data_IF_852477095068
#
_entry.id   IF_852477095068
#
_cell.length_a   1.000
_cell.length_b   1.000
_cell.length_c   1.000
_cell.angle_alpha   90.00
_cell.angle_beta   90.00
_cell.angle_gamma   90.00
#
_symmetry.space_group_name_H-M   'P 1'
#
loop_
_entity.id
_entity.type
_entity.pdbx_description
1 polymer ?
#
# COMPACT_ATOMS: atom_id res chain seq x y z
N UNK A 1 -22.63 -33.00 -49.38
CA UNK A 1 -22.79 -33.43 -47.81
C UNK A 1 -21.52 -32.27 -47.17
N UNK A 2 -21.95 -30.96 -46.80
CA UNK A 2 -20.55 -29.68 -46.61
C UNK A 2 -21.40 -28.51 -46.20
N UNK A 3 -22.43 -28.45 -45.64
CA UNK A 3 -22.74 -27.09 -45.13
C UNK A 3 -22.58 -27.15 -43.74
N UNK A 4 -22.76 -27.85 -42.81
CA UNK A 4 -23.11 -27.54 -41.42
C UNK A 4 -22.16 -27.41 -40.84
N UNK A 5 -20.48 -26.69 -40.97
CA UNK A 5 -19.45 -26.95 -40.26
C UNK A 5 -18.73 -25.65 -40.13
N UNK A 6 -19.26 -25.18 -40.76
CA UNK A 6 -18.63 -23.25 -40.70
C UNK A 6 -19.50 -22.34 -40.15
N UNK A 7 -21.20 -22.86 -40.22
CA UNK A 7 -21.57 -21.66 -39.04
C UNK A 7 -21.51 -21.49 -37.75
N UNK A 8 -20.92 -23.28 -36.92
CA UNK A 8 -20.58 -23.53 -35.98
C UNK A 8 -19.50 -22.68 -34.90
N UNK A 9 -18.64 -22.33 -35.99
CA UNK A 9 -17.29 -21.70 -35.83
C UNK A 9 -17.25 -20.21 -35.67
N UNK A 10 -18.36 -19.54 -36.40
CA UNK A 10 -18.14 -17.91 -36.11
C UNK A 10 -18.95 -17.76 -34.81
N UNK A 11 -20.22 -18.14 -34.36
CA UNK A 11 -20.79 -18.19 -33.15
C UNK A 11 -19.67 -18.08 -31.94
N UNK A 12 -18.48 -19.15 -31.69
CA UNK A 12 -17.93 -18.73 -30.47
C UNK A 12 -16.76 -17.89 -30.48
N UNK A 13 -16.35 -16.97 -31.48
CA UNK A 13 -15.36 -16.21 -31.45
C UNK A 13 -16.31 -14.85 -30.75
N UNK A 14 -17.00 -14.53 -30.82
CA UNK A 14 -17.67 -13.61 -29.95
C UNK A 14 -17.67 -12.84 -28.72
N UNK A 15 -17.83 -14.32 -27.95
CA UNK A 15 -17.92 -14.31 -26.69
C UNK A 15 -16.38 -13.89 -25.65
N UNK A 16 -15.58 -14.21 -26.55
CA UNK A 16 -14.26 -13.68 -26.02
C UNK A 16 -13.77 -12.64 -26.88
N UNK A 17 -14.23 -11.45 -26.34
CA UNK A 17 -13.84 -10.78 -25.68
C UNK A 17 -13.36 -10.32 -24.62
N UNK A 18 -11.88 -9.68 -24.56
CA UNK A 18 -11.11 -9.41 -22.98
C UNK A 18 -11.86 -8.67 -22.62
N UNK A 19 -12.58 -8.36 -21.62
CA UNK A 19 -12.62 -7.41 -20.62
C UNK A 19 -11.95 -6.26 -20.43
N UNK A 20 -11.88 -5.50 -20.87
CA UNK A 20 -11.17 -4.36 -20.10
C UNK A 20 -10.91 -4.24 -18.64
N UNK A 21 -9.64 -4.26 -18.54
CA UNK A 21 -9.62 -4.10 -17.05
C UNK A 21 -9.82 -2.85 -16.51
N UNK A 22 -10.55 -2.43 -15.69
CA UNK A 22 -10.96 -0.84 -15.50
C UNK A 22 -10.22 -1.02 -14.46
N UNK A 23 -8.98 0.19 -13.82
CA UNK A 23 -8.27 0.28 -13.56
C UNK A 23 -9.21 0.66 -11.69
N UNK A 24 -9.42 -0.53 -11.16
CA UNK A 24 -9.18 -0.81 -9.57
C UNK A 24 -8.58 0.55 -8.65
N UNK A 25 -8.90 1.64 -8.94
CA UNK A 25 -8.49 2.95 -8.45
C UNK A 25 -8.43 2.44 -7.04
N UNK A 26 -7.57 2.35 -6.06
CA UNK A 26 -7.21 2.30 -4.43
C UNK A 26 -8.21 3.78 -3.94
N UNK A 27 -9.58 3.90 -3.45
CA UNK A 27 -9.79 5.26 -2.62
C UNK A 27 -10.45 4.21 -0.94
N UNK A 28 -9.57 4.58 -0.05
CA UNK A 28 -9.71 4.41 0.64
C UNK A 28 -10.77 5.35 1.44
N UNK A 29 -11.96 4.63 1.73
CA UNK A 29 -12.94 5.65 2.29
C UNK A 29 -14.55 4.01 2.49
N UNK A 30 -15.34 4.53 3.60
CA UNK A 30 -16.32 3.67 3.50
C UNK A 30 -17.46 3.69 2.28
N UNK A 31 -17.64 2.37 1.94
CA UNK A 31 -18.49 2.51 0.66
C UNK A 31 -19.61 2.90 1.24
N UNK A 32 -20.24 3.26 2.20
CA UNK A 32 -21.58 4.13 2.78
C UNK A 32 -22.29 5.01 2.24
N UNK A 33 -20.84 6.59 2.29
CA UNK A 33 -20.99 7.61 2.15
C UNK A 33 -21.00 8.10 0.94
N UNK A 34 -20.22 7.66 -0.36
CA UNK A 34 -20.13 7.74 -1.49
C UNK A 34 -21.27 7.50 -2.12
N UNK A 35 -22.09 6.18 -2.01
CA UNK A 35 -23.12 5.70 -3.09
C UNK A 35 -24.24 6.39 -1.93
N UNK A 36 -24.32 7.25 -1.08
CA UNK A 36 -25.56 7.90 -0.94
C UNK A 36 -25.73 9.26 -1.29
N UNK A 37 -24.41 9.48 -1.64
CA UNK A 37 -24.34 10.94 -2.54
C UNK A 37 -24.53 10.82 -4.09
N UNK A 38 -23.96 9.76 -4.41
CA UNK A 38 -24.44 9.59 -6.08
C UNK A 38 -25.95 9.14 -6.43
N UNK A 39 -27.01 8.58 -5.40
CA UNK A 39 -28.22 8.31 -5.45
C UNK A 39 -29.03 9.75 -5.08
N UNK A 40 -28.20 10.79 -4.39
CA UNK A 40 -29.20 11.48 -3.68
C UNK A 40 -28.92 12.74 -5.38
N UNK A 41 -28.19 12.65 -6.32
CA UNK A 41 -27.70 12.87 -7.41
C UNK A 41 -29.10 12.16 -8.03
N UNK A 42 -29.12 11.12 -8.20
CA UNK A 42 -29.90 10.32 -9.66
C UNK A 42 -31.17 10.77 -9.05
N UNK A 43 -31.94 10.76 -8.27
CA UNK A 43 -32.81 11.04 -7.86
C UNK A 43 -33.78 12.59 -7.67
N UNK A 44 -32.89 13.38 -8.39
CA UNK A 44 -33.45 14.85 -8.55
C UNK A 44 -34.23 14.30 -9.51
N UNK A 45 -35.65 15.06 -9.48
CA UNK A 45 -36.73 15.73 -9.59
C UNK A 45 -38.00 15.28 -8.75
N UNK A 46 -38.08 16.91 -7.60
CA UNK A 46 -39.24 17.69 -7.61
C UNK A 46 -40.00 16.38 -6.49
N UNK A 47 -39.31 15.85 -5.28
CA UNK A 47 -39.79 16.22 -3.86
C UNK A 47 -39.51 15.47 -2.58
N UNK A 48 -37.82 16.31 -2.12
CA UNK A 48 -36.63 15.77 -2.01
C UNK A 48 -36.30 15.18 -0.26
N UNK A 49 -37.10 14.95 0.41
CA UNK A 49 -36.69 14.92 1.91
C UNK A 49 -37.68 13.55 2.23
N UNK A 50 -39.29 13.07 1.88
CA UNK A 50 -40.03 12.23 1.98
C UNK A 50 -39.10 11.22 1.50
N UNK A 51 -38.94 11.20 0.18
CA UNK A 51 -38.34 10.08 -0.73
C UNK A 51 -37.75 10.00 -0.32
N UNK A 52 -36.06 10.68 0.14
CA UNK A 52 -34.81 10.64 0.18
C UNK A 52 -34.65 9.80 1.78
N UNK A 53 -35.74 10.21 2.74
CA UNK A 53 -35.90 9.70 3.88
C UNK A 53 -36.53 8.12 3.91
N UNK A 54 -37.41 7.46 3.06
CA UNK A 54 -37.84 6.16 2.34
C UNK A 54 -36.83 5.49 1.50
N UNK A 55 -36.12 5.61 0.85
CA UNK A 55 -34.72 4.82 0.37
C UNK A 55 -33.77 5.09 1.48
N UNK A 56 -33.63 5.78 2.54
CA UNK A 56 -32.86 5.68 3.98
C UNK A 56 -32.91 4.40 4.35
N UNK A 57 -34.24 4.63 4.87
CA UNK A 57 -35.33 3.35 5.51
C UNK A 57 -35.44 1.79 4.90
N UNK A 58 -35.55 2.29 3.62
CA UNK A 58 -34.86 0.74 2.65
C UNK A 58 -33.74 -0.16 2.55
N UNK A 59 -33.25 1.35 2.59
CA UNK A 59 -31.37 0.89 2.69
C UNK A 59 -31.28 0.30 4.02
N UNK A 60 -31.64 0.84 5.30
CA UNK A 60 -31.04 0.16 6.23
C UNK A 60 -31.79 -1.44 6.83
N UNK A 61 -33.25 -1.08 6.29
CA UNK A 61 -34.03 -2.30 6.03
C UNK A 61 -32.97 -3.80 5.35
N UNK A 62 -32.79 -3.34 4.24
CA UNK A 62 -31.92 -4.05 3.44
C UNK A 62 -30.81 -4.39 3.60
N UNK A 63 -30.11 -3.66 4.36
CA UNK A 63 -28.66 -4.02 5.15
C UNK A 63 -29.16 -5.15 6.68
N UNK A 64 -30.52 -5.43 7.34
CA UNK A 64 -30.44 -5.80 8.38
C UNK A 64 -30.96 -7.28 7.79
N UNK A 65 -32.06 -7.17 6.58
CA UNK A 65 -32.19 -8.73 6.16
C UNK A 65 -30.78 -8.83 5.24
N UNK A 66 -30.37 -8.44 4.36
CA UNK A 66 -28.80 -9.06 4.43
C UNK A 66 -27.69 -9.49 5.25
N UNK A 67 -28.03 -9.51 6.33
CA UNK A 67 -27.38 -10.07 7.70
C UNK A 67 -27.65 -11.80 7.62
N UNK A 68 -29.31 -11.71 7.65
CA UNK A 68 -30.22 -12.70 7.34
C UNK A 68 -30.59 -13.64 6.78
N UNK A 69 -30.71 -13.03 5.45
CA UNK A 69 -30.42 -13.67 4.11
C UNK A 69 -29.85 -13.21 2.94
N UNK A 70 -28.61 -13.43 2.68
CA UNK A 70 -27.91 -12.92 1.92
C UNK A 70 -28.45 -13.25 0.09
N UNK A 71 -29.42 -14.30 -0.09
CA UNK A 71 -29.74 -14.11 -1.37
C UNK A 71 -31.61 -13.43 -1.47
N UNK A 72 -32.30 -13.01 -1.88
CA UNK A 72 -33.84 -12.55 -1.59
C UNK A 72 -34.23 -12.56 -3.37
N UNK A 73 -35.70 -13.03 -3.62
CA UNK A 73 -35.67 -13.18 -4.72
C UNK A 73 -36.37 -12.02 -5.21
N UNK A 74 -36.49 -11.80 -6.72
CA UNK A 74 -37.19 -10.74 -7.10
C UNK A 74 -38.62 -10.16 -6.69
N UNK A 75 -38.91 -11.48 -6.59
CA UNK A 75 -40.52 -11.11 -5.64
C UNK A 75 -40.59 -10.70 -4.16
N UNK A 76 -39.49 -11.25 -3.26
CA UNK A 76 -39.32 -10.41 -2.26
C UNK A 76 -38.61 -9.61 -2.21
N UNK A 77 -38.13 -9.20 -2.72
CA UNK A 77 -37.48 -7.43 -2.94
C UNK A 77 -38.57 -6.74 -3.55
N UNK A 78 -39.37 -6.84 -4.22
CA UNK A 78 -40.36 -5.81 -5.04
C UNK A 78 -41.58 -6.04 -3.60
N UNK A 79 -41.87 -7.22 -3.05
CA UNK A 79 -42.38 -6.96 -1.46
C UNK A 79 -41.79 -5.89 -0.77
N UNK A 80 -40.30 -6.35 -0.36
CA UNK A 80 -39.40 -5.14 0.36
C UNK A 80 -39.63 -3.86 0.65
N UNK A 81 -39.65 -3.61 -1.51
CA UNK A 81 -40.18 -2.16 -1.46
C UNK A 81 -41.68 -1.62 -1.64
N UNK A 82 -42.38 -2.32 -1.77
CA UNK A 82 -43.94 -1.85 -1.09
C UNK A 82 -44.17 -1.87 0.17
N UNK A 83 -43.22 -2.53 1.17
CA UNK A 83 -43.31 -1.93 2.49
C UNK A 83 -43.10 -1.43 3.24
N UNK A 84 -41.99 -0.60 2.44
CA UNK A 84 -40.82 0.36 2.80
C UNK A 84 -41.76 2.03 2.21
N UNK A 85 -42.68 1.51 1.68
CA UNK A 85 -43.23 3.00 0.82
C UNK A 85 -42.26 3.51 -0.39
N UNK A 86 -41.48 2.84 -0.64
CA UNK A 86 -40.33 3.43 -1.65
C UNK A 86 -41.01 3.28 -2.70
N UNK A 87 -41.31 2.68 -3.33
CA UNK A 87 -42.33 2.45 -4.61
C UNK A 87 -43.40 2.27 -4.76
N UNK A 88 -44.58 2.98 -5.36
CA UNK A 88 -45.59 2.87 -5.71
C UNK A 88 -46.34 1.64 -6.73
N UNK A 89 -45.72 1.25 -7.65
CA UNK A 89 -45.75 0.68 -8.71
C UNK A 89 -44.49 -0.63 -8.81
N UNK A 90 -44.67 -2.03 -9.63
CA UNK A 90 -43.55 -2.91 -9.93
C UNK A 90 -42.75 -2.49 -10.74
N UNK A 91 -42.99 -1.58 -11.53
CA UNK A 91 -42.10 -0.68 -12.77
C UNK A 91 -41.61 0.17 -12.14
N UNK A 92 -41.53 0.85 -10.67
CA UNK A 92 -41.02 1.52 -10.52
C UNK A 92 -40.07 0.90 -9.04
N UNK A 93 -39.88 0.20 -8.39
CA UNK A 93 -39.17 -0.61 -7.84
C UNK A 93 -38.28 -1.37 -8.42
N UNK A 94 -38.47 -1.97 -9.46
CA UNK A 94 -37.41 -2.48 -11.03
C UNK A 94 -36.72 -1.56 -11.20
N UNK A 95 -36.67 -0.03 -11.17
CA UNK A 95 -36.31 0.85 -11.96
C UNK A 95 -35.21 0.83 -10.40
N UNK A 96 -35.99 1.01 -9.28
CA UNK A 96 -34.54 1.20 -8.56
C UNK A 96 -34.14 -0.02 -8.12
N UNK A 97 -34.27 -1.06 -8.19
CA UNK A 97 -33.34 -2.43 -8.32
C UNK A 97 -32.37 -2.29 -9.39
N UNK A 98 -32.32 -1.93 -11.18
CA UNK A 98 -31.77 -1.68 -11.97
C UNK A 98 -30.50 -0.79 -11.30
N UNK A 99 -30.87 0.97 -10.54
CA UNK A 99 -30.25 1.71 -10.28
C UNK A 99 -29.45 1.54 -9.36
N UNK A 100 -29.84 0.25 -8.23
CA UNK A 100 -29.11 -0.14 -7.16
C UNK A 100 -27.72 -1.13 -7.82
N UNK A 101 -28.44 -1.99 -8.81
CA UNK A 101 -27.56 -3.08 -9.29
C UNK A 101 -25.68 -2.11 -10.35
N UNK A 102 -27.05 -1.12 -10.50
CA UNK A 102 -25.72 -0.29 -11.36
C UNK A 102 -24.61 0.13 -10.23
N UNK A 103 -24.95 0.43 -9.52
CA UNK A 103 -24.55 1.63 -8.28
C UNK A 103 -23.61 0.16 -7.90
N UNK A 104 -23.51 -0.95 -7.69
CA UNK A 104 -22.71 -2.24 -7.18
C UNK A 104 -22.99 -2.70 -6.20
N UNK A 105 -24.19 -2.48 -5.44
CA UNK A 105 -24.99 -2.31 -4.06
C UNK A 105 -25.10 -3.57 -4.26
N UNK A 106 -26.08 -3.84 -5.43
CA UNK A 106 -26.55 -5.49 -5.46
C UNK A 106 -26.73 -6.00 -6.82
N UNK A 107 -25.91 -7.06 -6.77
CA UNK A 107 -26.09 -8.19 -7.60
C UNK A 107 -27.19 -9.06 -8.62
N UNK A 108 -27.97 -8.82 -9.56
CA UNK A 108 -29.00 -9.24 -9.94
C UNK A 108 -28.70 -10.14 -11.09
N UNK A 109 -29.18 -11.88 -10.42
CA UNK A 109 -28.63 -12.94 -11.33
C UNK A 109 -30.22 -13.23 -11.79
N UNK A 110 -30.81 -13.36 -13.22
CA UNK A 110 -32.12 -13.67 -13.22
C UNK A 110 -33.05 -13.35 -12.26
N UNK A 111 -33.60 -14.54 -11.81
CA UNK A 111 -34.52 -14.09 -10.36
C UNK A 111 -34.30 -14.04 -9.32
N UNK A 112 -32.73 -13.88 -9.18
CA UNK A 112 -31.78 -13.89 -7.81
C UNK A 112 -31.41 -11.96 -7.38
N UNK A 113 -31.37 -11.93 -6.50
CA UNK A 113 -31.55 -10.39 -6.51
C UNK A 113 -30.09 -10.74 -4.93
N UNK A 114 -28.96 -10.16 -5.15
CA UNK A 114 -27.75 -10.61 -4.45
C UNK A 114 -27.49 -9.19 -3.34
N UNK A 115 -27.26 -9.53 -2.36
CA UNK A 115 -27.58 -8.09 -1.06
C UNK A 115 -26.41 -7.94 -0.97
N UNK A 116 -25.44 -8.80 -1.12
CA UNK A 116 -24.01 -9.00 -0.46
C UNK A 116 -22.89 -9.45 -2.14
N UNK A 117 -22.47 -8.66 -2.64
CA UNK A 117 -22.11 -8.56 -3.96
C UNK A 117 -20.22 -9.06 -3.76
N UNK A 118 -19.46 -8.60 -2.79
CA UNK A 118 -18.23 -9.08 -1.67
C UNK A 118 -18.14 -10.61 -1.77
N UNK A 119 -19.04 -11.25 -1.33
CA UNK A 119 -19.06 -12.49 -0.33
C UNK A 119 -18.75 -13.38 -1.73
N UNK A 120 -19.81 -12.88 -3.12
CA UNK A 120 -19.87 -14.10 -4.29
C UNK A 120 -18.42 -13.78 -5.07
N UNK A 121 -17.98 -12.76 -5.40
CA UNK A 121 -16.69 -12.05 -5.97
C UNK A 121 -15.77 -12.74 -5.50
N UNK A 122 -15.75 -13.43 -4.44
CA UNK A 122 -14.55 -14.44 -3.09
C UNK A 122 -14.89 -15.35 -3.76
N UNK A 123 -16.13 -15.69 -3.65
CA UNK A 123 -16.67 -17.61 -4.40
C UNK A 123 -16.19 -17.67 -5.57
N UNK A 124 -16.89 -16.71 -6.48
CA UNK A 124 -15.97 -16.56 -7.85
C UNK A 124 -14.35 -16.72 -8.03
N UNK A 125 -13.48 -15.96 -7.01
CA UNK A 125 -12.59 -15.95 -7.70
C UNK A 125 -11.63 -17.21 -7.18
N UNK A 126 -12.55 -17.76 -6.16
CA UNK A 126 -12.15 -18.96 -5.56
C UNK A 126 -12.26 -20.30 -6.33
N UNK A 127 -13.47 -20.21 -6.80
CA UNK A 127 -13.66 -21.14 -7.63
C UNK A 127 -13.16 -21.42 -9.20
N UNK A 128 -12.48 -20.66 -9.99
CA UNK A 128 -11.81 -20.44 -10.55
C UNK A 128 -10.32 -21.69 -10.59
N UNK A 129 -10.46 -22.67 -10.57
CA UNK A 129 -9.10 -23.39 -10.59
C UNK A 129 -7.94 -22.66 -11.22
N UNK A 130 -7.79 -21.86 -12.16
CA UNK A 130 -6.55 -21.69 -12.64
C UNK A 130 -6.07 -20.10 -12.04
N UNK A 131 -6.88 -19.78 -11.50
CA UNK A 131 -6.52 -17.68 -10.54
C UNK A 131 -5.42 -18.66 -9.31
N UNK A 132 -5.58 -19.64 -8.65
CA UNK A 132 -4.51 -19.55 -7.04
C UNK A 132 -3.52 -19.86 -8.03
N UNK A 133 -3.26 -21.12 -9.04
CA UNK A 133 -2.09 -21.59 -9.36
C UNK A 133 -1.29 -19.93 -10.23
N UNK A 134 -1.95 -19.92 -11.23
CA UNK A 134 -1.36 -18.49 -12.04
C UNK A 134 -0.89 -17.63 -10.99
N UNK A 135 -1.68 -17.26 -9.74
CA UNK A 135 -1.21 -16.05 -8.73
C UNK A 135 0.14 -16.87 -7.78
N UNK A 136 -0.09 -17.98 -7.76
CA UNK A 136 1.37 -18.84 -6.74
C UNK A 136 2.77 -18.46 -7.72
N UNK A 137 2.59 -18.98 -9.19
CA UNK A 137 3.40 -18.84 -10.04
C UNK A 137 4.49 -17.54 -10.51
N UNK A 138 3.13 -16.47 -10.32
CA UNK A 138 3.46 -15.44 -10.71
C UNK A 138 3.75 -14.16 -9.01
N UNK A 139 3.86 -14.81 -8.38
CA UNK A 139 4.42 -14.57 -6.71
C UNK A 139 5.70 -15.30 -6.77
N UNK A 140 6.03 -16.46 -7.53
CA UNK A 140 7.21 -17.09 -7.13
C UNK A 140 8.32 -16.58 -8.03
N UNK A 141 7.61 -16.30 -9.00
CA UNK A 141 8.40 -15.15 -10.45
C UNK A 141 9.23 -13.69 -9.76
N UNK A 142 7.96 -13.34 -9.25
CA UNK A 142 8.26 -11.96 -8.18
C UNK A 142 9.33 -11.85 -7.11
N UNK A 143 9.18 -13.10 -6.37
CA UNK A 143 10.17 -13.54 -5.29
C UNK A 143 11.57 -13.63 -6.00
N UNK A 144 11.66 -14.30 -6.86
CA UNK A 144 12.92 -14.48 -7.86
C UNK A 144 13.35 -13.04 -8.40
N UNK A 145 12.80 -12.86 -8.53
CA UNK A 145 13.14 -11.13 -9.01
C UNK A 145 14.02 -10.74 -8.13
N UNK A 146 13.15 -10.41 -7.07
CA UNK A 146 12.92 -9.89 -5.63
C UNK A 146 14.53 -10.05 -4.89
N UNK A 147 14.58 -11.91 -4.66
CA UNK A 147 15.37 -12.03 -4.42
C UNK A 147 17.46 -11.50 -4.33
N UNK A 148 17.71 -11.05 -5.85
CA UNK A 148 19.37 -11.06 -5.87
C UNK A 148 18.89 -9.24 -5.77
N UNK A 149 18.13 -8.50 -5.43
CA UNK A 149 18.03 -7.19 -5.02
C UNK A 149 17.92 -6.94 -3.63
N UNK A 150 17.66 -8.11 -2.88
CA UNK A 150 17.36 -8.52 -1.46
C UNK A 150 18.61 -8.27 -1.40
N UNK A 151 19.42 -9.44 -1.54
CA UNK A 151 20.82 -9.60 -1.42
C UNK A 151 21.69 -8.14 -1.19
N UNK A 152 21.83 -7.70 -2.50
CA UNK A 152 22.39 -6.46 -3.05
C UNK A 152 22.19 -5.25 -1.92
N UNK A 153 20.99 -5.31 -1.48
CA UNK A 153 20.79 -3.90 -0.45
C UNK A 153 20.71 -4.69 0.98
N UNK A 154 21.11 -5.87 1.53
CA UNK A 154 21.25 -6.39 2.59
C UNK A 154 22.98 -5.87 2.40
N UNK A 155 23.44 -6.12 1.96
CA UNK A 155 25.03 -6.65 1.39
C UNK A 155 25.70 -4.75 1.98
N UNK A 156 24.86 -3.55 1.17
CA UNK A 156 25.28 -2.20 1.32
C UNK A 156 24.73 -1.72 2.76
N UNK A 157 24.08 -2.30 3.44
CA UNK A 157 22.89 -2.13 4.88
C UNK A 157 23.83 -2.92 5.33
N UNK A 158 24.38 -3.80 5.39
CA UNK A 158 25.10 -4.28 6.51
C UNK A 158 26.96 -3.24 6.23
N UNK A 159 27.56 -3.26 5.22
CA UNK A 159 28.54 -2.32 5.07
C UNK A 159 28.07 -0.68 5.69
N UNK A 160 27.28 -0.46 5.17
CA UNK A 160 26.93 0.84 5.96
C UNK A 160 26.74 0.73 7.22
N UNK A 161 26.35 -0.04 8.67
CA UNK A 161 26.18 -0.10 9.56
C UNK A 161 27.44 -0.63 10.13
N UNK A 162 28.36 -1.31 9.41
CA UNK A 162 29.78 -1.92 9.70
C UNK A 162 31.00 -0.37 9.97
N UNK A 163 30.95 0.37 8.62
CA UNK A 163 31.37 1.61 8.57
C UNK A 163 30.81 2.45 9.48
N UNK A 164 29.78 2.77 10.08
CA UNK A 164 29.57 3.52 11.19
C UNK A 164 29.86 3.12 12.44
N UNK A 165 30.10 2.25 13.24
CA UNK A 165 30.76 1.37 13.79
C UNK A 165 32.13 1.76 14.18
N UNK A 166 33.28 1.57 12.58
CA UNK A 166 34.72 1.93 12.66
C UNK A 166 34.68 3.40 12.47
N UNK A 167 33.97 3.94 12.20
CA UNK A 167 34.28 5.62 12.33
C UNK A 167 34.21 5.59 13.91
N UNK A 168 33.47 5.43 15.06
CA UNK A 168 33.55 5.71 15.84
C UNK A 168 34.68 5.05 16.61
N UNK A 169 34.92 3.89 16.31
CA UNK A 169 36.20 3.66 16.97
C UNK A 169 37.69 3.90 16.21
N UNK A 170 37.40 4.55 15.20
CA UNK A 170 38.36 5.26 14.29
C UNK A 170 38.75 6.52 14.97
N UNK A 171 37.65 7.61 15.60
CA UNK A 171 37.46 8.83 16.14
C UNK A 171 38.55 8.34 17.74
N UNK A 172 37.64 7.65 18.58
CA UNK A 172 38.37 7.19 19.85
C UNK A 172 40.01 7.06 19.53
N UNK A 173 40.03 5.82 18.43
CA UNK A 173 41.62 5.52 18.26
C UNK A 173 42.69 7.25 18.43
N UNK A 174 41.38 7.87 17.02
CA UNK A 174 42.18 8.88 17.17
C UNK A 174 42.40 9.83 18.45
N UNK A 175 42.12 9.97 19.37
CA UNK A 175 41.70 10.76 20.48
C UNK A 175 43.14 10.46 21.16
N UNK A 176 42.72 8.93 21.80
CA UNK A 176 43.90 7.82 22.18
C UNK A 176 45.53 8.09 21.35
N UNK A 177 45.62 8.27 20.10
CA UNK A 177 46.82 8.83 19.74
C UNK A 177 47.25 9.79 20.01
N UNK A 178 45.87 10.97 19.77
CA UNK A 178 46.76 12.18 20.06
C UNK A 178 47.34 12.86 21.77
N UNK A 179 46.56 12.04 22.66
CA UNK A 179 46.74 12.04 23.85
C UNK A 179 47.98 11.39 23.96
N UNK A 180 48.60 10.29 23.77
CA UNK A 180 49.68 9.11 23.58
C UNK A 180 51.16 10.47 23.04
N UNK A 181 50.68 11.03 21.86
CA UNK A 181 51.68 11.80 21.14
C UNK A 181 51.72 12.82 22.17
N UNK A 182 50.90 13.32 22.84
CA UNK A 182 51.57 14.69 24.04
C UNK A 182 51.90 13.94 25.23
N UNK A 183 52.10 13.23 25.57
CA UNK A 183 52.70 12.65 26.49
C UNK A 183 53.97 11.93 25.97
N UNK A 184 54.07 11.59 25.22
CA UNK A 184 55.28 11.25 24.24
C UNK A 184 56.04 12.57 24.37
N UNK A 185 55.35 13.42 23.26
CA UNK A 185 56.27 14.60 23.45
C UNK A 185 56.71 15.35 24.81
N UNK A 186 55.45 15.33 25.44
CA UNK A 186 56.02 16.06 26.81
C UNK A 186 57.03 15.63 28.09
N UNK A 187 57.38 14.53 27.44
CA UNK A 187 58.24 13.76 28.76
C UNK A 187 59.68 13.35 28.13
N UNK A 188 59.76 13.32 26.51
CA UNK A 188 61.03 13.24 25.69
C UNK A 188 61.47 14.23 25.06
N UNK A 189 60.91 15.09 24.52
CA UNK A 189 61.31 15.59 23.33
C UNK A 189 61.58 17.30 23.88
N UNK A 190 59.92 17.99 24.57
CA UNK A 190 59.87 19.10 24.54
C UNK A 190 59.31 19.15 26.26
N UNK A 191 59.78 20.56 27.02
CA UNK A 191 59.54 20.86 28.43
C UNK A 191 57.82 21.07 28.20
N UNK A 192 57.29 21.23 29.27
CA UNK A 192 55.99 21.63 29.53
C UNK A 192 55.70 22.87 28.89
N UNK A 193 56.29 24.27 29.07
CA UNK A 193 57.00 25.55 28.72
C UNK A 193 56.21 25.63 27.31
N UNK A 194 56.61 24.34 26.26
CA UNK A 194 56.11 24.76 24.25
C UNK A 194 54.83 24.03 24.22
N UNK A 195 54.93 22.75 25.05
CA UNK A 195 53.39 22.02 25.31
C UNK A 195 52.19 23.00 25.66
N UNK A 196 52.31 24.04 26.69
CA UNK A 196 51.06 24.81 26.95
C UNK A 196 50.28 25.42 25.75
N UNK A 197 50.72 26.32 24.66
CA UNK A 197 50.43 26.74 24.05
C UNK A 197 49.58 25.81 22.88
N UNK A 198 50.23 25.01 22.54
CA UNK A 198 49.96 23.84 21.97
C UNK A 198 48.54 23.23 22.20
N UNK A 199 48.57 22.82 23.39
CA UNK A 199 47.49 21.83 23.94
C UNK A 199 46.04 23.36 24.16
N UNK A 200 46.40 24.29 24.22
CA UNK A 200 45.19 25.34 24.39
C UNK A 200 44.62 25.31 22.84
N UNK A 201 45.86 25.44 21.87
CA UNK A 201 45.14 25.76 20.50
C UNK A 201 44.24 24.33 19.52
N UNK A 202 45.30 23.47 20.11
CA UNK A 202 44.38 22.04 20.05
C UNK A 202 42.93 22.17 20.50
N UNK A 203 42.61 22.24 21.65
CA UNK A 203 41.69 22.10 22.95
C UNK A 203 40.83 23.29 22.08
N UNK A 204 41.15 24.39 21.35
CA UNK A 204 40.32 25.45 21.13
C UNK A 204 39.59 25.21 19.82
N UNK A 205 40.58 24.09 19.04
CA UNK A 205 40.27 23.73 17.53
C UNK A 205 38.93 22.55 17.85
N UNK A 206 39.22 21.76 18.71
CA UNK A 206 38.38 20.74 18.41
C UNK A 206 36.59 21.30 19.28
N UNK A 207 37.06 21.94 20.39
CA UNK A 207 35.76 22.88 20.68
C UNK A 207 35.20 23.91 19.13
N UNK A 208 35.76 24.37 18.49
CA UNK A 208 35.49 24.90 17.34
C UNK A 208 35.16 24.33 16.33
N UNK A 209 35.60 22.87 16.39
CA UNK A 209 35.10 21.91 15.36
C UNK A 209 33.66 21.44 15.74
N UNK A 210 33.42 21.01 17.00
CA UNK A 210 32.01 20.52 17.82
C UNK A 210 31.26 21.90 17.62
N UNK A 211 31.50 22.63 17.32
CA UNK A 211 30.28 23.90 17.13
C UNK A 211 30.16 24.14 16.01
N UNK A 212 30.96 24.03 14.58
CA UNK A 212 30.49 23.87 13.16
C UNK A 212 29.76 22.84 13.32
N UNK A 213 30.06 21.76 13.83
CA UNK A 213 28.89 20.36 13.74
C UNK A 213 28.08 20.82 14.09
N UNK A 214 27.78 21.34 15.03
CA UNK A 214 26.66 21.67 15.88
C UNK A 214 25.69 22.14 15.17
N UNK A 215 26.66 23.68 14.53
CA UNK A 215 25.83 24.38 13.33
C UNK A 215 25.17 23.79 11.86
N UNK A 216 25.87 23.25 11.12
CA UNK A 216 25.94 22.43 10.33
C UNK A 216 24.58 21.30 10.26
N UNK A 217 24.54 20.83 11.58
CA UNK A 217 23.24 19.96 11.50
C UNK A 217 22.07 19.93 12.03
N UNK A 218 21.97 21.43 12.68
CA UNK A 218 20.59 21.92 13.76
C UNK A 218 19.76 21.15 14.62
N UNK A 219 20.66 19.65 15.01
CA UNK A 219 19.78 19.01 16.00
C UNK A 219 20.53 18.61 17.21
N UNK A 220 19.51 18.23 17.89
CA UNK A 220 20.26 17.43 19.44
C UNK A 220 21.38 16.27 19.14
N UNK A 221 22.33 16.42 19.91
CA UNK A 221 23.42 15.76 20.04
C UNK A 221 22.65 13.95 20.48
N UNK A 222 22.19 13.54 20.22
CA UNK A 222 21.66 12.36 20.39
C UNK A 222 22.26 11.11 19.25
N UNK A 223 22.87 9.91 20.27
CA UNK A 223 23.45 8.84 19.31
C UNK A 223 22.57 7.94 17.70
N UNK A 224 21.45 7.72 18.20
CA UNK A 224 20.41 6.50 17.60
C UNK A 224 19.88 7.75 16.47
N UNK A 225 19.85 8.79 16.37
CA UNK A 225 19.64 9.73 15.10
C UNK A 225 20.42 10.09 14.70
N UNK A 226 21.68 10.43 15.20
CA UNK A 226 22.84 10.46 14.51
C UNK A 226 23.86 9.62 13.61
N UNK A 227 23.53 8.20 14.07
CA UNK A 227 23.97 7.02 13.60
C UNK A 227 22.95 6.69 12.42
N UNK A 228 21.72 6.38 12.39
CA UNK A 228 20.43 6.81 11.45
C UNK A 228 20.94 7.53 10.63
N UNK A 229 21.26 8.98 10.47
CA UNK A 229 21.48 9.61 8.99
C UNK A 229 22.76 9.45 8.84
N UNK A 230 24.06 9.14 9.24
CA UNK A 230 25.10 8.77 8.73
C UNK A 230 25.02 7.24 7.59
N UNK A 231 23.98 6.21 8.37
CA UNK A 231 23.82 5.18 7.69
C UNK A 231 22.46 5.07 6.68
N UNK A 232 21.73 6.19 6.66
CA UNK A 232 21.16 6.38 5.11
C UNK A 232 21.93 7.24 4.27
N UNK A 233 22.64 7.96 4.56
CA UNK A 233 23.81 8.88 3.52
C UNK A 233 24.53 7.94 2.78
N UNK A 234 25.11 6.88 4.06
CA UNK A 234 26.06 5.79 3.37
C UNK A 234 25.39 5.40 2.37
N UNK A 235 24.08 4.57 2.90
CA UNK A 235 23.24 3.63 2.04
C UNK A 235 22.95 4.25 0.78
N UNK A 236 22.74 5.81 0.66
CA UNK A 236 22.23 6.31 -0.64
C UNK A 236 23.35 6.17 -1.41
N UNK A 237 24.45 7.09 -1.16
CA UNK A 237 25.46 7.05 -1.76
C UNK A 237 25.65 5.51 -2.40
N UNK A 238 25.94 4.66 -1.53
CA UNK A 238 26.12 2.83 -2.00
C UNK A 238 24.88 2.45 -3.43
N UNK A 239 23.37 2.97 -3.17
CA UNK A 239 22.41 2.08 -3.94
C UNK A 239 22.42 3.65 -5.50
N UNK A 240 23.28 4.77 -5.42
CA UNK A 240 23.81 5.20 -6.21
C UNK A 240 24.58 4.73 -6.86
N UNK A 241 25.94 4.32 -6.36
CA UNK A 241 27.22 3.69 -6.94
C UNK A 241 26.70 2.35 -7.42
N UNK A 242 25.97 1.50 -7.00
CA UNK A 242 25.82 0.17 -7.06
C UNK A 242 24.20 0.10 -8.52
N UNK A 243 23.48 1.40 -8.90
CA UNK A 243 22.22 1.40 -9.80
C UNK A 243 21.31 0.80 -9.34
N UNK A 244 21.46 0.48 -7.57
CA UNK A 244 19.89 -0.03 -7.39
C UNK A 244 18.80 0.44 -7.39
N UNK A 245 17.57 0.54 -8.42
CA UNK A 245 16.45 1.01 -8.60
C UNK A 245 15.40 0.97 -6.98
N UNK A 246 15.75 1.60 -6.27
CA UNK A 246 14.49 1.47 -4.95
C UNK A 246 13.49 1.96 -5.67
N UNK A 247 12.91 2.46 -6.81
CA UNK A 247 11.31 2.73 -7.07
C UNK A 247 10.95 1.14 -8.02
N UNK A 248 11.59 0.46 -8.00
CA UNK A 248 11.42 -0.91 -8.54
C UNK A 248 11.38 -1.66 -8.01
N UNK A 249 12.26 -1.70 -6.78
CA UNK A 249 12.19 -2.57 -5.55
C UNK A 249 11.05 -2.56 -4.79
N UNK A 250 10.68 -1.46 -4.36
CA UNK A 250 9.27 -1.20 -3.55
C UNK A 250 8.25 -1.23 -4.20
N UNK A 251 8.27 -1.38 -5.49
CA UNK A 251 6.85 -1.64 -6.61
C UNK A 251 7.06 -3.01 -6.21
N UNK A 252 7.65 -3.66 -6.90
CA UNK A 252 7.88 -5.31 -6.82
C UNK A 252 7.77 -5.68 -4.93
N UNK A 253 8.31 -5.03 -3.92
CA UNK A 253 7.58 -5.70 -3.13
C UNK A 253 6.27 -5.68 -2.36
N UNK A 254 5.92 -4.35 -3.01
CA UNK A 254 4.08 -3.95 -2.67
C UNK A 254 3.31 -5.12 -3.66
N UNK A 255 3.80 -5.62 -5.37
CA UNK A 255 3.37 -6.26 -5.73
C UNK A 255 3.14 -7.82 -4.94
N UNK A 256 4.37 -8.43 -4.31
CA UNK A 256 4.22 -9.33 -4.18
C UNK A 256 3.50 -9.65 -2.50
N UNK A 257 3.10 -8.21 -1.78
CA UNK A 257 2.55 -7.95 -0.51
C UNK A 257 1.33 -8.17 -0.92
N UNK A 258 0.42 -7.62 -2.07
CA UNK A 258 -0.35 -8.04 -2.85
C UNK A 258 -1.17 -9.27 -3.05
N UNK A 259 -0.22 -10.35 -3.44
CA UNK A 259 -0.71 -11.04 -3.89
C UNK A 259 -0.53 -12.52 -2.84
N UNK A 260 0.51 -12.13 -1.71
CA UNK A 260 0.58 -12.68 -0.41
C UNK A 260 -0.61 -12.53 0.19
N UNK A 261 -1.11 -11.18 0.30
CA UNK A 261 -2.82 -10.98 0.51
C UNK A 261 -3.59 -11.79 0.36
N UNK A 262 -3.72 -11.99 -0.92
CA UNK A 262 -5.10 -11.91 -1.90
C UNK A 262 -4.76 -14.28 -1.85
N UNK A 263 -3.65 -14.61 -1.73
CA UNK A 263 -3.60 -16.09 -1.32
C UNK A 263 -3.64 -16.32 -0.12
N UNK A 264 -4.26 -15.47 1.37
CA UNK A 264 -3.93 -15.92 2.66
C UNK A 264 -5.46 -15.34 3.07
N UNK A 265 -5.99 -14.40 2.45
CA UNK A 265 -7.52 -14.49 1.95
C UNK A 265 -8.30 -15.83 1.75
#
# INVERSE_FOLDING_TARGET
MMISSRARQLTLRVLLRPAAVIPLQTAASPPFEGAASLLGLAVHAESGLLKRLSVMRFQDRLAAEAETRPTISNEDFLALCRSTGTASSDEEAARICAVLADAGIVLRFADLVYLRPMDIAEYIVQALPGSQAEVQERLDALKQELSPMDLRKQQIDRTAHRWVSTLLWAGLASFVFQWLLFLRLTFWELSWDVMEPVCYFVSSAGGIAAYCYFLATHEDFGYAPWRSRIAQNLQNGGYARRGLDLRRYKMLQRDVHRLERFLKR
#
